data_IF_116664897780
#
_entry.id   IF_116664897780
#
_cell.length_a   1.000
_cell.length_b   1.000
_cell.length_c   1.000
_cell.angle_alpha   90.00
_cell.angle_beta   90.00
_cell.angle_gamma   90.00
#
_symmetry.space_group_name_H-M   'P 1'
#
loop_
_entity.id
_entity.type
_entity.pdbx_description
1 polymer ?
#
# COMPACT_ATOMS: atom_id res chain seq x y z
N UNK A 1 -42.61 23.73 32.94
CA UNK A 1 -41.50 23.85 33.95
C UNK A 1 -40.41 23.93 32.89
N UNK A 2 -39.16 24.97 33.32
CA UNK A 2 -38.14 25.56 32.86
C UNK A 2 -37.51 25.55 31.99
N UNK A 3 -37.50 26.03 30.96
CA UNK A 3 -35.80 26.07 30.42
C UNK A 3 -34.63 25.25 30.43
N UNK A 4 -33.72 24.81 29.24
CA UNK A 4 -33.60 25.72 27.79
C UNK A 4 -32.73 24.54 27.15
N UNK A 5 -32.42 24.48 26.02
CA UNK A 5 -31.11 24.90 25.29
C UNK A 5 -31.14 24.90 24.04
N UNK A 6 -30.75 25.41 22.73
CA UNK A 6 -30.72 25.52 21.55
C UNK A 6 -29.65 26.15 20.87
N UNK A 7 -29.04 26.01 19.64
CA UNK A 7 -28.53 26.89 18.55
C UNK A 7 -27.09 26.93 18.82
N UNK A 8 -26.11 27.13 17.97
CA UNK A 8 -24.91 27.47 16.97
C UNK A 8 -23.72 27.06 17.37
N UNK A 9 -22.81 26.21 17.06
CA UNK A 9 -22.53 27.55 15.27
C UNK A 9 -21.45 28.77 15.83
N UNK A 10 -20.33 29.05 16.19
CA UNK A 10 -19.32 29.29 16.61
C UNK A 10 -18.02 29.32 15.83
N UNK A 11 -17.64 30.34 14.76
CA UNK A 11 -16.70 30.85 14.16
C UNK A 11 -15.62 31.37 15.19
N UNK A 12 -14.61 31.53 15.42
CA UNK A 12 -13.46 33.09 15.66
C UNK A 12 -12.12 32.37 15.00
N UNK A 13 -11.72 32.93 14.21
CA UNK A 13 -10.65 34.30 14.36
C UNK A 13 -9.92 34.71 15.18
N UNK A 14 -9.01 34.70 15.00
CA UNK A 14 -7.63 35.81 15.31
C UNK A 14 -7.28 35.97 14.71
N UNK A 15 -7.26 37.22 14.07
CA UNK A 15 -6.29 38.42 13.92
C UNK A 15 -5.46 39.34 15.23
N UNK A 16 -4.35 38.99 15.16
CA UNK A 16 -3.96 39.94 16.27
C UNK A 16 -2.53 40.74 15.53
N UNK A 17 -2.82 42.03 15.21
CA UNK A 17 -1.29 42.31 14.56
C UNK A 17 -0.83 43.43 16.02
N UNK A 18 0.11 43.85 16.36
CA UNK A 18 0.71 44.56 17.16
C UNK A 18 1.72 45.50 16.43
N UNK A 19 2.07 46.52 16.82
CA UNK A 19 2.70 47.22 16.16
C UNK A 19 3.19 48.99 16.74
N UNK A 20 4.37 49.23 16.96
CA UNK A 20 4.93 50.39 18.01
C UNK A 20 5.44 49.71 18.89
N UNK A 21 6.91 50.02 19.42
CA UNK A 21 7.86 50.93 18.91
C UNK A 21 8.88 51.36 19.64
N UNK A 22 10.19 52.10 19.42
CA UNK A 22 10.61 53.02 19.71
C UNK A 22 11.84 52.44 20.90
N UNK A 23 12.67 52.35 20.29
CA UNK A 23 14.05 52.97 21.63
C UNK A 23 15.48 53.32 20.47
N UNK A 24 15.50 54.84 21.29
CA UNK A 24 17.24 54.69 20.18
C UNK A 24 17.81 55.43 21.35
N UNK A 25 19.60 55.74 21.58
CA UNK A 25 20.39 56.05 20.47
C UNK A 25 21.74 55.38 20.79
N UNK A 26 22.90 55.42 19.69
CA UNK A 26 22.77 56.81 19.45
C UNK A 26 24.35 56.12 18.51
N UNK A 27 25.01 56.78 17.84
CA UNK A 27 25.72 57.58 17.13
C UNK A 27 28.03 56.88 17.55
N UNK A 28 28.63 56.05 16.47
CA UNK A 28 29.56 56.62 16.07
C UNK A 28 29.45 56.39 14.32
N UNK A 29 30.54 57.38 13.43
CA UNK A 29 30.67 57.36 12.31
C UNK A 29 31.97 56.78 11.91
N UNK A 30 32.18 56.05 10.87
CA UNK A 30 33.62 56.02 10.23
C UNK A 30 33.21 55.34 8.84
N UNK A 31 33.77 56.91 7.59
CA UNK A 31 34.97 56.58 6.92
C UNK A 31 34.64 55.31 5.56
N UNK A 32 33.73 55.45 4.45
CA UNK A 32 33.21 54.84 3.46
C UNK A 32 34.91 54.13 2.58
N UNK A 33 33.81 53.24 2.09
CA UNK A 33 34.35 52.63 0.58
C UNK A 33 32.86 52.34 -0.02
N UNK A 34 32.79 52.32 -1.56
CA UNK A 34 31.68 51.52 -1.97
C UNK A 34 32.03 50.54 -2.55
N UNK A 35 31.35 49.26 -1.52
CA UNK A 35 31.77 47.99 -2.53
C UNK A 35 30.37 47.81 -3.66
N UNK A 36 31.11 47.27 -5.07
CA UNK A 36 30.23 46.87 -5.92
C UNK A 36 29.18 46.55 -5.47
N UNK A 37 27.48 46.66 -6.21
CA UNK A 37 26.69 45.39 -5.68
C UNK A 37 26.61 44.07 -6.35
N UNK A 38 26.50 42.58 -5.01
CA UNK A 38 26.65 41.50 -5.92
C UNK A 38 26.09 41.24 -6.97
N UNK A 39 26.49 40.58 -8.29
CA UNK A 39 25.03 40.32 -9.32
C UNK A 39 23.90 39.16 -8.61
N UNK A 40 22.79 40.20 -8.57
CA UNK A 40 21.64 39.13 -8.57
C UNK A 40 21.35 38.02 -9.28
N UNK A 41 22.07 36.70 -8.90
CA UNK A 41 21.41 35.69 -9.34
C UNK A 41 20.44 35.54 -9.16
N UNK A 42 19.22 35.51 -9.93
CA UNK A 42 18.06 34.84 -9.74
C UNK A 42 17.89 33.38 -9.11
N UNK A 43 17.20 33.39 -7.82
CA UNK A 43 17.06 32.02 -7.30
C UNK A 43 15.76 31.61 -8.22
N UNK A 44 15.93 30.05 -8.67
CA UNK A 44 14.60 29.70 -9.41
C UNK A 44 13.42 29.85 -7.94
N UNK A 45 12.41 30.40 -9.14
CA UNK A 45 11.28 30.60 -8.48
C UNK A 45 10.65 29.40 -8.40
N UNK A 46 10.75 28.92 -7.16
CA UNK A 46 10.07 27.72 -6.67
C UNK A 46 8.08 27.27 -7.38
N UNK A 47 8.48 25.89 -8.10
CA UNK A 47 7.50 25.94 -9.39
C UNK A 47 5.91 25.46 -7.84
N UNK A 48 5.21 26.17 -7.98
CA UNK A 48 3.91 25.86 -7.23
C UNK A 48 3.38 24.69 -7.39
N UNK A 49 3.57 23.83 -6.24
CA UNK A 49 2.89 22.65 -6.10
C UNK A 49 1.56 22.82 -6.92
N UNK A 50 0.95 21.74 -7.38
CA UNK A 50 -0.36 21.87 -8.14
C UNK A 50 -1.45 21.84 -7.12
N UNK A 51 -2.50 22.76 -6.60
CA UNK A 51 -3.57 21.94 -5.60
C UNK A 51 -4.57 21.21 -6.52
N UNK A 52 -5.47 20.38 -5.98
CA UNK A 52 -6.67 20.09 -6.37
C UNK A 52 -7.26 20.75 -6.98
N UNK A 53 -7.42 22.39 -6.82
CA UNK A 53 -8.14 23.06 -7.54
C UNK A 53 -7.54 22.96 -9.00
N UNK A 54 -6.17 22.95 -9.43
CA UNK A 54 -5.79 23.14 -10.41
C UNK A 54 -6.47 21.35 -11.16
N UNK A 55 -6.23 20.43 -11.04
CA UNK A 55 -7.10 18.97 -11.74
C UNK A 55 -7.99 19.38 -12.98
N UNK A 56 -7.56 18.63 -14.13
CA UNK A 56 -8.50 18.47 -15.54
C UNK A 56 -9.86 18.06 -15.14
N UNK A 57 -10.28 18.57 -15.01
CA UNK A 57 -11.96 17.19 -15.13
C UNK A 57 -12.59 17.63 -15.76
N UNK A 58 -12.69 16.58 -16.70
CA UNK A 58 -14.07 16.89 -17.53
C UNK A 58 -14.78 15.95 -17.37
N UNK A 59 -15.97 16.35 -16.92
CA UNK A 59 -17.03 15.76 -16.87
C UNK A 59 -17.51 14.65 -15.62
N UNK A 60 -17.49 13.14 -16.00
CA UNK A 60 -16.78 12.59 -15.35
C UNK A 60 -15.68 11.99 -15.42
N UNK A 61 -14.94 12.33 -15.71
CA UNK A 61 -12.86 12.27 -16.20
C UNK A 61 -11.90 13.39 -15.10
N UNK A 62 -11.33 12.64 -14.40
CA UNK A 62 -10.31 13.43 -14.17
C UNK A 62 -8.80 12.76 -14.49
N UNK A 63 -7.92 13.78 -14.83
CA UNK A 63 -6.78 13.43 -15.60
C UNK A 63 -6.01 13.94 -14.79
N UNK A 64 -4.70 12.88 -14.46
CA UNK A 64 -3.85 12.75 -13.66
C UNK A 64 -2.31 12.88 -14.85
N UNK A 65 -1.89 13.59 -14.71
CA UNK A 65 -0.31 13.65 -15.66
C UNK A 65 0.51 13.58 -14.59
N UNK A 66 0.68 14.69 -13.69
CA UNK A 66 2.03 14.70 -12.73
C UNK A 66 2.07 14.12 -11.20
N UNK A 67 3.52 13.63 -10.74
CA UNK A 67 3.42 13.35 -9.49
C UNK A 67 2.56 14.05 -8.41
N UNK A 68 2.80 15.18 -8.76
CA UNK A 68 1.94 16.18 -7.63
C UNK A 68 0.62 16.09 -7.91
N UNK A 69 -0.11 15.95 -9.22
CA UNK A 69 -1.68 15.84 -9.26
C UNK A 69 -1.83 14.58 -8.77
N UNK A 70 -1.51 13.61 -8.59
CA UNK A 70 -1.57 12.06 -8.16
C UNK A 70 -1.30 12.39 -5.87
N UNK A 71 -0.31 13.44 -6.02
CA UNK A 71 -0.32 13.19 -4.74
C UNK A 71 -1.29 14.06 -4.00
N UNK A 72 -1.83 15.05 -4.84
CA UNK A 72 -2.54 16.42 -4.30
C UNK A 72 -4.39 15.25 -4.47
N UNK A 73 -4.30 14.50 -5.29
CA UNK A 73 -5.65 13.60 -5.62
C UNK A 73 -5.60 12.51 -3.89
N UNK A 74 -4.55 11.71 -3.75
CA UNK A 74 -4.07 10.79 -2.35
C UNK A 74 -4.81 11.50 -1.47
N UNK A 75 -4.10 13.15 -1.34
CA UNK A 75 -4.38 13.73 0.30
C UNK A 75 -6.14 14.31 0.18
N UNK A 76 -6.20 14.23 -1.15
CA UNK A 76 -7.85 15.04 -1.07
C UNK A 76 -8.99 14.16 -0.97
N UNK A 77 -8.50 12.68 -1.19
CA UNK A 77 -9.39 11.84 -0.70
C UNK A 77 -9.03 11.41 0.19
N UNK A 78 -7.91 11.03 1.14
CA UNK A 78 -8.09 10.80 2.81
C UNK A 78 -8.60 12.24 3.62
N UNK A 79 -8.55 13.46 3.13
CA UNK A 79 -9.69 14.58 3.51
C UNK A 79 -11.18 14.26 4.11
N UNK A 80 -11.73 13.42 3.74
CA UNK A 80 -13.02 13.15 3.34
C UNK A 80 -14.38 14.32 3.50
N UNK A 81 -13.85 15.43 2.41
CA UNK A 81 -14.43 16.45 2.44
C UNK A 81 -16.00 16.31 1.28
N UNK A 82 -16.77 16.02 1.94
CA UNK A 82 -18.38 16.04 0.67
C UNK A 82 -18.54 16.74 -0.28
N UNK A 83 -17.61 17.72 -0.28
CA UNK A 83 -17.67 18.77 -1.29
C UNK A 83 -17.32 18.11 -3.16
N UNK A 84 -16.28 17.00 -2.45
CA UNK A 84 -15.97 15.95 -3.43
C UNK A 84 -16.12 15.15 -3.54
N UNK A 85 -17.29 14.38 -4.84
CA UNK A 85 -17.28 12.71 -5.06
C UNK A 85 -17.43 12.93 -6.69
N UNK A 86 -16.60 11.57 -6.16
CA UNK A 86 -16.11 10.99 -7.80
C UNK A 86 -17.18 9.59 -7.65
N UNK A 87 -18.04 9.48 -7.32
CA UNK A 87 -18.82 8.34 -7.42
C UNK A 87 -19.25 8.22 -8.91
N UNK A 88 -18.87 7.04 -9.98
CA UNK A 88 -18.71 6.70 -11.19
C UNK A 88 -17.63 7.51 -11.81
N UNK A 89 -17.01 8.30 -11.89
CA UNK A 89 -16.29 8.52 -11.63
C UNK A 89 -14.74 7.83 -12.52
N UNK A 90 -14.11 8.12 -14.05
CA UNK A 90 -12.63 7.78 -14.64
C UNK A 90 -12.22 8.35 -13.66
N UNK A 91 -11.01 8.20 -12.85
CA UNK A 91 -9.48 8.61 -12.40
C UNK A 91 -8.57 8.10 -13.39
N UNK A 92 -7.90 8.98 -14.85
CA UNK A 92 -6.73 8.46 -15.99
C UNK A 92 -5.86 8.99 -14.92
N UNK A 93 -4.62 7.93 -15.03
CA UNK A 93 -3.22 8.18 -15.40
C UNK A 93 -2.75 8.47 -17.11
N UNK A 94 -2.33 9.75 -17.32
CA UNK A 94 -2.37 10.28 -18.70
C UNK A 94 -0.43 10.46 -19.05
N UNK A 95 0.34 10.16 -18.06
CA UNK A 95 1.49 9.68 -18.79
C UNK A 95 1.86 8.62 -17.23
N UNK A 96 3.38 8.30 -17.69
CA UNK A 96 4.08 7.61 -16.72
C UNK A 96 4.77 8.67 -15.34
N UNK A 97 4.42 8.39 -14.17
CA UNK A 97 4.62 8.80 -13.32
C UNK A 97 5.31 8.38 -12.16
N UNK A 98 6.68 8.79 -11.88
CA UNK A 98 7.75 8.49 -10.56
C UNK A 98 6.99 9.01 -9.39
N UNK A 99 6.99 8.29 -8.37
CA UNK A 99 6.74 8.64 -6.56
C UNK A 99 7.68 7.83 -6.10
N UNK A 100 9.37 7.60 -6.71
CA UNK A 100 10.15 7.67 -5.85
C UNK A 100 10.29 8.94 -4.98
N UNK A 101 10.77 8.38 -3.60
CA UNK A 101 10.72 9.59 -2.56
C UNK A 101 12.15 10.07 -2.66
N UNK A 102 13.54 8.79 -3.67
CA UNK A 102 14.71 9.90 -3.86
C UNK A 102 14.88 10.73 -4.59
N UNK A 103 13.49 11.16 -5.36
CA UNK A 103 14.02 11.92 -6.23
C UNK A 103 13.52 13.56 -5.48
N UNK A 104 13.85 14.63 -6.48
CA UNK A 104 13.99 15.77 -5.80
C UNK A 104 12.61 16.45 -4.96
N UNK A 105 11.92 16.99 -4.14
CA UNK A 105 10.71 16.88 -3.56
C UNK A 105 10.02 15.65 -3.39
N UNK A 106 10.77 14.55 -2.97
CA UNK A 106 10.10 13.33 -2.97
C UNK A 106 10.05 13.33 -1.32
N UNK A 107 8.63 12.52 -1.52
CA UNK A 107 8.15 11.98 -0.33
C UNK A 107 7.31 10.94 -0.77
N UNK A 108 7.11 10.17 0.64
CA UNK A 108 6.41 8.49 0.74
C UNK A 108 4.50 8.97 -0.10
N UNK A 109 4.36 7.90 0.03
CA UNK A 109 3.01 7.87 -0.55
C UNK A 109 2.35 7.39 0.62
N UNK A 110 1.23 8.41 0.62
CA UNK A 110 0.05 8.19 1.86
C UNK A 110 -1.40 7.27 1.13
N UNK A 111 -1.77 5.89 1.40
CA UNK A 111 -2.72 5.15 1.10
C UNK A 111 -3.77 5.95 0.71
N UNK A 112 -4.54 5.72 -0.01
CA UNK A 112 -5.72 6.06 -0.88
C UNK A 112 -7.19 5.01 -0.45
N UNK A 113 -8.10 5.95 0.87
CA UNK A 113 -8.78 5.04 1.24
C UNK A 113 -10.15 5.23 0.29
N UNK A 114 -10.44 3.98 -0.35
CA UNK A 114 -11.90 4.16 -1.33
C UNK A 114 -13.01 3.66 -0.60
N UNK A 115 -13.61 4.90 -0.11
CA UNK A 115 -15.38 4.74 0.22
C UNK A 115 -16.14 5.08 -0.71
N UNK A 116 -17.02 5.82 0.38
CA UNK A 116 -18.75 6.02 -0.47
C UNK A 116 -18.11 7.44 -1.60
N UNK A 117 -16.88 8.44 -1.37
CA UNK A 117 -17.12 9.31 -2.28
C UNK A 117 -16.28 9.06 -4.03
N UNK A 118 -15.91 7.13 -3.81
CA UNK A 118 -15.67 6.57 -5.18
C UNK A 118 -16.33 5.61 -5.27
N UNK A 119 -17.68 5.90 -4.97
CA UNK A 119 -18.29 4.26 -5.07
C UNK A 119 -18.68 4.11 -6.89
N UNK A 120 -18.22 2.88 -6.95
CA UNK A 120 -18.04 2.52 -8.55
C UNK A 120 -17.44 3.25 -9.59
N UNK A 121 -16.03 3.88 -8.54
CA UNK A 121 -15.20 4.80 -9.83
C UNK A 121 -14.18 3.90 -10.44
N UNK A 122 -13.37 4.17 -11.26
CA UNK A 122 -12.88 3.88 -11.94
C UNK A 122 -11.23 4.00 -11.85
N UNK A 123 -10.49 3.39 -11.41
CA UNK A 123 -8.72 4.08 -11.69
C UNK A 123 -8.39 3.15 -13.00
N UNK A 124 -8.10 3.99 -13.88
CA UNK A 124 -7.59 3.28 -15.57
C UNK A 124 -6.26 4.17 -15.68
N UNK A 125 -5.45 3.23 -15.70
CA UNK A 125 -4.04 3.85 -16.17
C UNK A 125 -3.71 4.10 -17.53
N UNK A 126 -4.58 3.92 -18.26
CA UNK A 126 -4.34 4.01 -19.94
C UNK A 126 -3.37 3.04 -20.16
N UNK A 127 -2.50 2.25 -19.74
CA UNK A 127 -1.55 1.48 -20.13
C UNK A 127 0.00 2.09 -19.67
N UNK A 128 -0.17 3.29 -18.85
CA UNK A 128 0.78 3.90 -17.91
C UNK A 128 1.28 2.95 -16.82
N UNK A 129 2.60 3.88 -16.12
CA UNK A 129 4.06 2.92 -15.11
C UNK A 129 3.48 4.09 -14.42
N UNK A 130 3.22 3.53 -12.66
CA UNK A 130 3.57 4.46 -11.54
C UNK A 130 4.30 3.54 -10.92
N UNK A 131 5.74 3.95 -11.00
CA UNK A 131 6.97 3.74 -10.77
C UNK A 131 7.09 4.15 -8.89
N UNK A 132 8.30 3.30 -7.80
CA UNK A 132 8.79 4.16 -6.98
C UNK A 132 8.05 3.85 -5.84
N UNK A 133 6.67 3.79 -5.30
CA UNK A 133 5.72 4.00 -4.61
C UNK A 133 6.04 3.55 -3.01
N UNK A 134 6.72 4.03 -2.30
CA UNK A 134 6.82 3.87 -0.67
C UNK A 134 5.96 4.27 -0.04
N UNK A 135 6.04 3.03 1.17
CA UNK A 135 5.02 3.22 2.24
C UNK A 135 5.48 2.72 3.01
N UNK A 136 5.81 3.51 4.37
CA UNK A 136 6.44 3.27 5.93
C UNK A 136 5.43 2.95 6.75
N UNK A 137 5.24 2.29 8.00
CA UNK A 137 4.57 1.87 9.14
C UNK A 137 3.84 3.87 9.41
N UNK A 138 5.19 4.96 9.19
CA UNK A 138 5.16 6.37 10.02
C UNK A 138 3.54 6.85 8.92
N UNK A 139 3.33 6.89 7.51
CA UNK A 139 2.90 7.05 6.65
C UNK A 139 1.20 6.39 6.75
N UNK A 140 1.06 5.49 8.16
CA UNK A 140 -0.26 5.16 8.49
C UNK A 140 -0.57 6.03 9.51
N UNK A 141 -0.25 6.84 10.35
CA UNK A 141 -0.30 7.19 10.91
C UNK A 141 -1.82 8.70 10.66
N UNK A 142 -2.83 7.93 10.02
CA UNK A 142 -3.70 9.36 9.76
C UNK A 142 -4.30 9.64 10.64
N UNK A 143 -4.23 11.14 11.07
CA UNK A 143 -5.23 11.39 12.27
C UNK A 143 -6.40 11.56 11.75
N UNK A 144 -7.88 11.02 12.76
CA UNK A 144 -9.00 10.95 12.24
C UNK A 144 -9.96 9.56 12.83
N UNK A 145 -9.29 8.55 12.44
CA UNK A 145 -9.69 7.25 12.55
C UNK A 145 -9.22 6.51 14.11
N UNK A 146 -10.09 5.81 14.78
CA UNK A 146 -9.78 5.47 15.76
C UNK A 146 -9.23 3.88 15.29
N UNK A 147 -8.26 3.45 16.26
CA UNK A 147 -7.76 2.10 16.28
C UNK A 147 -7.94 1.48 14.92
N UNK A 148 -6.94 1.29 14.32
CA UNK A 148 -6.74 0.32 13.23
C UNK A 148 -6.78 0.66 11.72
N UNK A 149 -5.50 1.03 10.85
CA UNK A 149 -5.45 0.94 9.49
C UNK A 149 -5.53 -0.21 9.05
N UNK A 150 -6.38 -1.16 8.83
CA UNK A 150 -6.84 -2.55 8.51
C UNK A 150 -5.52 -2.85 7.21
N UNK A 151 -5.14 -2.14 5.93
CA UNK A 151 -4.55 -2.50 5.19
C UNK A 151 -3.27 -1.26 4.55
N UNK A 152 -2.02 -2.01 4.02
CA UNK A 152 -1.96 -0.85 3.60
C UNK A 152 -1.06 -1.66 2.17
N UNK A 153 -1.13 -0.21 0.87
CA UNK A 153 -1.15 -0.98 -0.66
C UNK A 153 -1.21 0.48 -1.27
N UNK A 154 -1.24 0.52 -2.55
CA UNK A 154 -1.77 2.17 -2.71
C UNK A 154 -2.84 2.68 -2.86
N UNK A 155 -4.35 1.29 -2.44
CA UNK A 155 -5.35 1.99 -1.94
C UNK A 155 -4.91 1.05 -0.39
N UNK A 156 -5.18 1.77 0.19
CA UNK A 156 -4.77 1.00 1.88
C UNK A 156 -5.83 0.34 2.34
N UNK A 157 -7.09 0.81 1.70
CA UNK A 157 -8.71 0.04 2.04
C UNK A 157 -9.53 0.27 1.19
N UNK A 158 -10.46 -0.69 0.30
CA UNK A 158 -11.82 -0.54 -0.05
C UNK A 158 -13.01 -1.17 0.26
N UNK A 159 -13.57 -0.16 0.75
CA UNK A 159 -14.80 -0.07 1.31
C UNK A 159 -16.16 -0.14 0.29
N UNK A 160 -16.19 0.32 -1.00
CA UNK A 160 -17.23 0.31 -2.16
C UNK A 160 -17.06 -0.14 -3.36
N UNK A 161 -17.69 -0.66 -4.07
CA UNK A 161 -17.50 -0.94 -5.74
C UNK A 161 -16.48 -0.34 -6.26
N UNK A 162 -15.32 -0.87 -6.83
CA UNK A 162 -14.24 -0.14 -7.60
C UNK A 162 -13.78 -0.67 -8.30
N UNK A 163 -13.12 -0.25 -9.49
CA UNK A 163 -11.84 -1.15 -10.45
C UNK A 163 -10.92 -0.45 -10.69
N UNK A 164 -9.90 -1.24 -10.38
CA UNK A 164 -8.28 -0.92 -11.17
C UNK A 164 -7.84 -1.43 -12.22
N UNK A 165 -7.43 -1.02 -13.31
CA UNK A 165 -6.91 -1.12 -14.78
C UNK A 165 -6.02 -0.91 -15.56
N UNK A 166 -5.26 -1.25 -16.65
CA UNK A 166 -4.41 -0.55 -17.51
C UNK A 166 -3.63 -0.13 -16.78
N UNK A 167 -3.02 -0.48 -15.67
CA UNK A 167 -2.00 0.11 -14.96
C UNK A 167 -0.90 -0.98 -14.73
N UNK A 168 0.30 -0.20 -14.70
CA UNK A 168 1.83 -1.06 -13.63
C UNK A 168 2.24 -0.10 -12.43
N UNK A 169 2.44 -1.04 -11.88
CA UNK A 169 3.12 -0.51 -10.38
C UNK A 169 4.46 -1.29 -10.52
N UNK A 170 5.62 -0.20 -10.37
CA UNK A 170 6.77 -0.76 -10.72
C UNK A 170 7.72 -0.48 -9.33
N UNK A 171 8.52 -1.32 -8.77
CA UNK A 171 9.56 -1.00 -7.91
C UNK A 171 9.19 -0.02 -6.68
N UNK A 172 7.84 -0.81 -5.69
CA UNK A 172 6.91 -0.46 -5.38
C UNK A 172 7.64 -1.25 -3.78
N UNK A 173 7.46 -0.83 -3.00
CA UNK A 173 8.01 -0.86 -1.48
C UNK A 173 7.46 -0.35 -0.42
N UNK A 174 7.21 -1.56 0.19
CA UNK A 174 6.08 -1.51 1.56
C UNK A 174 6.50 -1.69 2.70
N UNK A 175 6.80 -1.01 3.69
CA UNK A 175 6.81 -1.86 5.08
C UNK A 175 6.07 -0.98 5.80
N UNK A 176 5.18 -2.42 6.14
CA UNK A 176 4.01 -2.38 6.80
C UNK A 176 3.63 -2.85 8.32
N UNK A 177 3.53 -2.06 9.07
CA UNK A 177 2.68 -2.67 10.08
C UNK A 177 1.18 -3.14 10.13
N UNK A 178 0.25 -2.86 8.73
CA UNK A 178 -0.79 -3.59 9.31
C UNK A 178 -1.19 -4.67 8.91
N UNK A 179 -2.49 -5.40 9.22
CA UNK A 179 -2.37 -6.59 9.07
C UNK A 179 -2.98 -7.29 7.87
N UNK A 180 -3.46 -6.44 6.82
CA UNK A 180 -3.37 -7.16 5.62
C UNK A 180 -2.55 -6.21 4.30
N UNK A 181 -1.31 -6.44 3.52
CA UNK A 181 -0.68 -5.96 2.89
C UNK A 181 -0.80 -6.23 1.34
N UNK A 182 -1.13 -5.27 0.33
CA UNK A 182 -1.06 -5.55 -0.87
C UNK A 182 -0.56 -4.87 -1.93
N UNK A 183 -0.04 -4.76 -2.94
CA UNK A 183 1.04 -4.13 -3.86
C UNK A 183 -0.17 -3.17 -4.48
N UNK A 184 -1.09 -3.14 -4.63
CA UNK A 184 -2.24 -2.57 -5.36
C UNK A 184 -3.35 -1.87 -4.39
N UNK A 185 -3.75 -3.15 -3.37
CA UNK A 185 -4.81 -3.04 -2.27
C UNK A 185 -4.53 -4.14 -1.10
N UNK A 186 -4.71 -2.97 -0.26
CA UNK A 186 -4.29 -3.53 1.63
C UNK A 186 -5.10 -4.43 1.51
N UNK A 187 -6.82 -3.87 2.21
CA UNK A 187 -7.93 -4.43 2.68
C UNK A 187 -9.16 -4.45 1.75
N UNK A 188 -9.58 -5.14 1.17
CA UNK A 188 -11.11 -5.30 0.84
C UNK A 188 -12.22 -5.22 1.89
N UNK A 189 -13.07 -4.55 2.43
CA UNK A 189 -13.90 -4.01 3.74
C UNK A 189 -15.43 -3.97 3.26
N UNK A 190 -15.96 -3.95 4.39
CA UNK A 190 -17.25 -3.64 4.45
C UNK A 190 -18.39 -4.05 3.63
N UNK A 191 -18.03 -4.69 3.17
CA UNK A 191 -19.25 -5.76 1.93
C UNK A 191 -19.10 -4.57 0.91
N UNK A 192 -18.13 -4.30 0.38
CA UNK A 192 -18.22 -3.95 -1.04
C UNK A 192 -18.92 -4.38 -2.03
N UNK A 193 -19.72 -4.15 -3.09
CA UNK A 193 -20.46 -5.04 -4.29
C UNK A 193 -19.86 -6.19 -5.12
N UNK A 194 -18.87 -5.28 -5.46
CA UNK A 194 -17.98 -5.73 -6.86
C UNK A 194 -16.38 -5.18 -6.93
N UNK A 195 -15.27 -5.30 -6.21
CA UNK A 195 -14.06 -5.11 -6.66
C UNK A 195 -13.15 -5.95 -8.00
N UNK A 196 -12.39 -5.00 -8.75
CA UNK A 196 -12.16 -5.67 -10.16
C UNK A 196 -10.85 -4.86 -10.21
N UNK A 197 -9.98 -5.94 -10.37
CA UNK A 197 -8.75 -6.19 -11.31
C UNK A 197 -8.16 -6.48 -12.54
N UNK A 198 -8.45 -5.28 -13.64
CA UNK A 198 -7.97 -5.71 -15.31
C UNK A 198 -7.09 -5.47 -15.82
N UNK A 199 -6.03 -6.36 -16.24
CA UNK A 199 -4.76 -5.61 -16.81
C UNK A 199 -3.79 -4.92 -15.86
N UNK A 200 -3.97 -4.89 -14.87
CA UNK A 200 -2.71 -4.40 -13.55
C UNK A 200 -1.56 -5.52 -13.74
N UNK A 201 -0.54 -4.84 -13.89
CA UNK A 201 0.72 -5.59 -13.60
C UNK A 201 1.39 -4.56 -12.29
N UNK A 202 2.41 -5.78 -11.52
CA UNK A 202 3.23 -5.46 -10.36
C UNK A 202 4.75 -5.83 -10.80
N UNK A 203 5.37 -5.30 -10.40
CA UNK A 203 7.21 -5.46 -10.94
C UNK A 203 7.73 -5.22 -9.77
N UNK A 204 8.77 -5.81 -9.61
CA UNK A 204 9.94 -5.49 -8.74
C UNK A 204 9.51 -5.04 -7.21
N UNK A 205 7.86 -5.66 -6.95
CA UNK A 205 7.65 -5.51 -5.38
C UNK A 205 8.68 -5.75 -4.61
N UNK A 206 8.53 -4.56 -3.49
CA UNK A 206 9.38 -5.66 -2.13
C UNK A 206 8.37 -5.37 -1.15
N UNK A 207 7.71 -6.31 -0.92
CA UNK A 207 6.61 -5.73 0.77
C UNK A 207 7.00 -6.40 1.72
N UNK A 208 7.59 -5.71 2.47
CA UNK A 208 7.83 -6.60 3.80
C UNK A 208 7.13 -6.06 4.66
N UNK A 209 5.96 -6.95 5.42
CA UNK A 209 5.35 -7.10 6.03
C UNK A 209 5.85 -7.39 8.08
N UNK A 210 6.77 -6.89 8.05
CA UNK A 210 7.48 -7.10 9.14
C UNK A 210 7.68 -8.67 9.74
N UNK A 211 8.97 -8.52 10.44
CA UNK A 211 9.21 -10.45 10.80
C UNK A 211 8.61 -10.40 12.39
N UNK A 212 8.26 -9.16 13.37
CA UNK A 212 7.81 -9.21 14.14
C UNK A 212 9.51 -9.46 15.37
N UNK A 213 8.38 -9.49 16.97
CA UNK A 213 9.23 -10.52 17.49
C UNK A 213 8.45 -11.37 18.64
N UNK A 214 9.15 -11.87 19.36
CA UNK A 214 8.51 -12.78 20.25
C UNK A 214 7.24 -12.65 20.97
N UNK A 215 6.14 -13.37 21.21
CA UNK A 215 4.79 -12.56 21.34
C UNK A 215 4.33 -11.60 21.25
N UNK A 216 5.05 -10.72 19.66
CA UNK A 216 4.48 -9.42 19.17
C UNK A 216 3.79 -9.69 17.76
N UNK A 217 2.65 -9.43 17.93
CA UNK A 217 2.22 -9.17 16.32
C UNK A 217 1.89 -7.68 16.08
N UNK A 218 2.26 -6.98 16.57
CA UNK A 218 1.96 -5.14 16.04
C UNK A 218 3.61 -5.36 15.43
N UNK A 219 3.50 -4.63 13.96
CA UNK A 219 4.25 -4.49 13.39
C UNK A 219 4.20 -5.88 12.72
N UNK A 220 3.29 -6.79 12.18
CA UNK A 220 3.43 -7.63 11.27
C UNK A 220 1.90 -7.94 10.32
N UNK A 221 2.09 -7.77 9.04
CA UNK A 221 1.03 -8.50 8.50
C UNK A 221 0.93 -9.79 8.11
N UNK A 222 -0.52 -10.49 8.77
CA UNK A 222 -1.19 -11.78 8.66
C UNK A 222 -1.63 -11.89 7.31
N UNK A 223 -1.63 -10.99 6.46
CA UNK A 223 -2.23 -11.39 5.23
C UNK A 223 -1.01 -10.89 3.59
N UNK A 224 -0.79 -11.39 3.26
CA UNK A 224 0.16 -10.38 2.05
C UNK A 224 0.28 -10.97 0.62
N UNK A 225 -0.36 -10.01 -0.27
CA UNK A 225 -0.49 -10.31 -1.38
C UNK A 225 0.19 -9.41 -2.71
N UNK A 226 0.79 -10.04 -3.73
CA UNK A 226 1.15 -9.28 -4.74
C UNK A 226 0.43 -7.95 -5.06
N UNK A 227 -0.61 -8.21 -5.53
CA UNK A 227 -1.75 -7.25 -5.88
C UNK A 227 -3.08 -6.92 -4.36
N UNK A 228 -3.47 -7.71 -3.85
CA UNK A 228 -4.42 -7.81 -3.00
C UNK A 228 -3.91 -8.08 -1.53
N UNK A 229 -3.65 -7.33 -0.33
CA UNK A 229 -3.47 -8.27 0.88
C UNK A 229 -5.02 -9.43 1.76
N UNK A 230 -6.44 -8.61 1.56
CA UNK A 230 -7.05 -9.57 1.78
C UNK A 230 -8.37 -8.97 1.05
N UNK A 231 -9.31 -9.86 0.97
CA UNK A 231 -10.61 -9.81 1.16
C UNK A 231 -11.05 -10.18 2.88
N UNK A 232 -11.71 -9.69 3.38
CA UNK A 232 -12.05 -10.09 4.71
C UNK A 232 -13.72 -9.98 5.14
N UNK A 233 -14.61 -9.54 4.11
CA UNK A 233 -15.96 -9.35 4.35
C UNK A 233 -16.86 -10.02 3.30
N UNK A 234 -16.56 -10.91 2.42
CA UNK A 234 -16.93 -11.70 1.26
C UNK A 234 -17.59 -10.83 -0.11
N UNK A 235 -16.69 -9.82 -0.12
CA UNK A 235 -17.16 -9.01 -1.47
C UNK A 235 -16.60 -9.82 -2.63
N UNK A 236 -17.25 -9.08 -3.90
CA UNK A 236 -17.15 -10.06 -5.44
C UNK A 236 -15.87 -9.20 -5.38
N UNK A 237 -15.27 -10.31 -5.66
CA UNK A 237 -13.44 -9.61 -6.15
C UNK A 237 -13.26 -10.75 -7.35
N UNK A 238 -13.29 -9.84 -8.63
CA UNK A 238 -12.63 -10.13 -10.00
C UNK A 238 -11.39 -9.96 -10.09
N UNK A 239 -10.54 -10.87 -10.58
CA UNK A 239 -8.87 -10.25 -11.31
C UNK A 239 -8.86 -11.27 -12.14
N UNK A 240 -8.79 -10.29 -13.25
CA UNK A 240 -8.47 -11.27 -14.49
C UNK A 240 -6.76 -10.34 -15.58
N UNK A 241 -6.35 -11.08 -16.16
CA UNK A 241 -5.36 -10.74 -17.36
C UNK A 241 -4.48 -9.75 -16.48
N UNK A 242 -4.20 -10.05 -15.03
CA UNK A 242 -3.13 -9.31 -13.82
C UNK A 242 -2.01 -10.07 -14.19
N UNK A 243 -0.68 -9.20 -14.26
CA UNK A 243 0.50 -10.09 -13.97
C UNK A 243 0.76 -9.67 -12.55
N UNK A 244 1.56 -10.37 -11.81
CA UNK A 244 3.09 -9.94 -10.50
C UNK A 244 4.44 -10.61 -10.79
N UNK A 245 5.21 -9.71 -11.24
CA UNK A 245 6.62 -10.84 -11.45
C UNK A 245 7.44 -10.06 -10.62
N UNK A 246 8.88 -11.02 -10.77
CA UNK A 246 9.76 -9.77 -10.30
C UNK A 246 10.00 -9.41 -8.63
N UNK A 247 9.59 -10.20 -7.63
CA UNK A 247 8.41 -9.89 -6.40
C UNK A 247 9.13 -10.42 -5.29
N UNK A 248 9.30 -9.33 -4.37
CA UNK A 248 9.17 -10.17 -2.82
C UNK A 248 8.18 -10.39 -1.90
N UNK A 249 7.33 -10.72 -1.85
CA UNK A 249 6.16 -10.87 -0.95
C UNK A 249 6.64 -11.64 0.83
N UNK A 250 6.49 -10.56 1.81
CA UNK A 250 6.71 -11.36 3.11
C UNK A 250 5.67 -10.93 3.87
N UNK A 251 5.25 -11.70 4.49
CA UNK A 251 3.87 -11.83 5.81
C UNK A 251 4.04 -12.82 7.01
N UNK A 252 3.42 -13.07 7.63
CA UNK A 252 3.41 -13.63 8.72
C UNK A 252 2.77 -15.00 8.23
N UNK A 253 1.28 -15.00 7.62
CA UNK A 253 0.22 -15.88 7.62
C UNK A 253 -0.52 -15.52 5.69
N UNK A 254 -1.08 -16.30 5.51
CA UNK A 254 -1.41 -15.85 4.17
C UNK A 254 -0.68 -14.97 3.18
N UNK A 255 0.11 -15.87 2.42
CA UNK A 255 1.10 -15.09 1.83
C UNK A 255 1.07 -15.42 0.60
N UNK A 256 0.63 -14.79 -0.79
CA UNK A 256 0.93 -15.41 -2.04
C UNK A 256 0.85 -14.47 -3.27
N UNK A 257 1.29 -14.48 -4.75
CA UNK A 257 1.17 -13.85 -6.02
C UNK A 257 0.46 -13.16 -6.07
N UNK A 258 -1.24 -13.26 -5.66
CA UNK A 258 -2.38 -12.56 -5.97
C UNK A 258 -2.88 -11.72 -5.00
N UNK A 259 -3.44 -12.75 -4.40
CA UNK A 259 -4.41 -11.82 -3.30
C UNK A 259 -3.95 -12.97 -1.80
N UNK A 260 -3.70 -12.74 -0.68
CA UNK A 260 -2.86 -13.10 0.50
C UNK A 260 -4.34 -13.77 0.98
N UNK A 261 -5.15 -13.27 1.18
CA UNK A 261 -6.69 -14.11 1.81
C UNK A 261 -7.45 -13.83 0.67
N UNK A 262 -8.66 -14.28 0.83
CA UNK A 262 -10.07 -14.51 0.25
C UNK A 262 -10.78 -15.32 0.88
N UNK A 263 -12.11 -14.90 0.99
CA UNK A 263 -13.30 -15.40 2.07
C UNK A 263 -14.09 -16.42 1.02
N UNK A 264 -14.71 -17.22 1.15
CA UNK A 264 -15.30 -18.64 0.36
C UNK A 264 -16.46 -17.78 -0.13
N UNK A 265 -16.20 -18.30 -1.92
CA UNK A 265 -17.55 -18.54 -2.87
C UNK A 265 -17.74 -16.83 -3.68
N UNK A 266 -16.72 -16.19 -3.35
CA UNK A 266 -16.99 -14.22 -3.85
C UNK A 266 -16.12 -13.77 -4.93
N UNK A 267 -15.59 -14.99 -5.51
CA UNK A 267 -13.83 -14.66 -6.49
C UNK A 267 -14.06 -14.88 -8.01
N UNK A 268 -13.64 -14.40 -8.57
CA UNK A 268 -13.57 -14.77 -10.29
C UNK A 268 -11.93 -14.53 -10.21
N UNK A 269 -11.07 -15.28 -10.66
CA UNK A 269 -9.76 -15.34 -10.68
C UNK A 269 -8.82 -15.90 -12.07
N UNK A 270 -8.77 -15.08 -13.01
CA UNK A 270 -8.19 -16.27 -14.42
C UNK A 270 -7.72 -15.71 -15.39
N UNK A 271 -6.81 -15.92 -16.12
CA UNK A 271 -5.71 -15.58 -16.78
C UNK A 271 -4.58 -14.88 -15.95
N UNK A 272 -4.31 -14.95 -15.01
CA UNK A 272 -3.35 -13.83 -14.23
C UNK A 272 -1.76 -14.77 -14.83
N UNK A 273 -1.07 -14.39 -14.35
CA UNK A 273 0.32 -14.91 -14.19
C UNK A 273 1.76 -13.78 -12.96
N UNK A 274 2.10 -15.31 -12.39
CA UNK A 274 2.82 -14.91 -11.20
C UNK A 274 4.29 -15.45 -11.89
N UNK A 275 5.12 -14.67 -11.43
CA UNK A 275 6.59 -15.22 -12.00
C UNK A 275 7.38 -14.62 -11.18
N UNK A 276 8.52 -15.37 -11.30
CA UNK A 276 9.91 -14.97 -10.58
C UNK A 276 9.60 -14.12 -9.39
N UNK A 277 9.02 -14.76 -8.38
CA UNK A 277 8.12 -14.19 -7.30
C UNK A 277 8.68 -15.20 -5.91
N UNK A 278 8.88 -14.12 -4.89
CA UNK A 278 9.79 -14.51 -3.84
C UNK A 278 8.58 -14.72 -2.43
N UNK A 279 8.03 -15.67 -2.05
CA UNK A 279 6.95 -15.84 -0.41
C UNK A 279 7.87 -16.18 0.40
N UNK A 280 7.96 -15.01 1.20
CA UNK A 280 8.20 -15.12 2.71
C UNK A 280 7.28 -14.86 3.44
N UNK A 281 7.09 -16.44 4.41
CA UNK A 281 5.92 -16.48 5.23
C UNK A 281 6.40 -16.85 6.59
N UNK A 282 5.90 -16.37 7.66
CA UNK A 282 6.25 -17.01 9.25
C UNK A 282 5.02 -17.81 10.13
N UNK A 283 5.18 -19.17 10.21
CA UNK A 283 4.52 -20.51 10.49
C UNK A 283 4.59 -20.16 11.99
N UNK A 284 5.20 -18.53 12.85
CA UNK A 284 5.42 -19.33 14.15
C UNK A 284 4.49 -18.91 15.16
N UNK A 285 3.30 -18.76 14.51
CA UNK A 285 1.74 -18.73 15.47
C UNK A 285 1.19 -20.24 15.59
N UNK A 286 2.22 -20.96 14.79
CA UNK A 286 2.10 -22.23 15.19
C UNK A 286 2.29 -23.20 16.35
N UNK A 287 3.08 -22.48 17.20
CA UNK A 287 2.99 -22.78 18.56
C UNK A 287 1.93 -23.31 19.23
N UNK A 288 0.70 -22.35 18.74
CA UNK A 288 -0.71 -22.99 18.97
C UNK A 288 -0.61 -24.68 19.40
N UNK A 289 -1.12 -25.84 20.02
CA UNK A 289 -0.30 -27.17 19.94
C UNK A 289 -0.98 -27.93 18.85
N UNK A 290 -2.06 -27.62 18.46
CA UNK A 290 -2.58 -28.37 17.25
C UNK A 290 -1.61 -27.65 15.53
N UNK A 291 -0.79 -27.27 15.76
CA UNK A 291 -0.22 -26.84 14.78
C UNK A 291 1.41 -26.91 14.52
N UNK A 292 1.68 -28.23 15.49
CA UNK A 292 3.62 -28.54 15.49
C UNK A 292 3.82 -29.65 14.92
N UNK A 293 2.63 -29.71 13.18
CA UNK A 293 3.01 -30.32 12.52
C UNK A 293 3.75 -29.65 11.50
N UNK A 294 4.97 -29.84 10.40
CA UNK A 294 5.72 -29.05 9.18
C UNK A 294 4.75 -29.40 7.85
N UNK A 295 3.79 -29.95 8.04
CA UNK A 295 2.61 -30.04 6.66
C UNK A 295 1.40 -28.95 6.82
N UNK A 296 1.68 -28.29 8.08
CA UNK A 296 0.06 -26.85 7.96
C UNK A 296 1.48 -25.78 7.75
N UNK A 297 2.71 -25.73 8.40
CA UNK A 297 3.55 -24.27 7.50
C UNK A 297 3.09 -23.86 5.77
N UNK A 298 2.73 -25.23 5.27
CA UNK A 298 2.62 -25.55 4.06
C UNK A 298 1.36 -24.13 3.50
N UNK A 299 0.25 -24.10 4.47
CA UNK A 299 -0.93 -23.83 3.84
C UNK A 299 -1.21 -22.37 3.91
N UNK A 300 0.46 -21.51 4.54
CA UNK A 300 0.26 -19.99 4.40
C UNK A 300 0.89 -19.53 3.22
N UNK A 301 1.08 -20.29 2.38
CA UNK A 301 1.35 -19.58 0.65
C UNK A 301 0.88 -20.13 -0.75
N UNK A 302 0.51 -19.57 -1.13
CA UNK A 302 -0.41 -20.26 -2.38
C UNK A 302 0.37 -19.15 -3.54
N UNK A 303 0.79 -19.98 -5.11
CA UNK A 303 0.85 -18.64 -6.04
C UNK A 303 -0.17 -17.78 -6.29
N UNK A 304 -1.77 -18.23 -6.32
CA UNK A 304 -2.55 -17.26 -6.43
C UNK A 304 -2.98 -16.77 -5.59
N UNK A 305 -3.83 -17.43 -4.47
CA UNK A 305 -4.76 -17.08 -3.25
C UNK A 305 -4.61 -18.28 -2.23
N UNK A 306 -4.70 -17.38 -1.07
CA UNK A 306 -4.98 -18.29 -0.14
C UNK A 306 -6.80 -17.80 0.43
N UNK A 307 -7.47 -19.46 0.95
CA UNK A 307 -8.69 -19.13 1.23
C UNK A 307 -8.77 -18.67 3.06
N UNK A 308 -9.79 -18.21 3.65
CA UNK A 308 -9.79 -18.20 4.76
C UNK A 308 -10.77 -19.17 6.07
N UNK A 309 -10.87 -19.83 5.19
CA UNK A 309 -11.66 -20.84 5.43
C UNK A 309 -10.90 -22.12 5.62
N UNK A 310 -11.11 -23.12 6.93
CA UNK A 310 -10.90 -24.35 6.83
C UNK A 310 -9.51 -24.61 6.57
N UNK A 311 -8.41 -23.79 6.99
CA UNK A 311 -6.83 -23.92 7.16
C UNK A 311 -6.21 -25.67 6.00
N UNK A 312 -6.96 -25.44 5.14
CA UNK A 312 -6.80 -26.66 4.26
C UNK A 312 -6.97 -26.64 2.80
N UNK A 313 -6.21 -27.11 2.28
CA UNK A 313 -6.03 -28.44 0.39
C UNK A 313 -6.09 -26.48 -0.19
N UNK A 314 -4.70 -26.70 -1.00
CA UNK A 314 -4.69 -25.77 -2.29
C UNK A 314 -5.17 -25.89 -3.23
N UNK A 315 -5.60 -24.84 -4.24
CA UNK A 315 -6.08 -24.55 -5.34
C UNK A 315 -5.40 -24.71 -7.29
N UNK A 316 -4.24 -25.08 -6.62
CA UNK A 316 -3.14 -25.25 -7.58
C UNK A 316 -3.39 -25.70 -9.08
N UNK A 317 -4.60 -26.70 -9.11
CA UNK A 317 -5.35 -27.76 -9.83
C UNK A 317 -6.39 -26.31 -10.62
N UNK A 318 -7.20 -26.47 -9.66
CA UNK A 318 -8.38 -25.45 -10.35
C UNK A 318 -8.36 -23.99 -11.12
N UNK A 319 -6.77 -23.33 -10.65
CA UNK A 319 -6.65 -22.17 -10.61
C UNK A 319 -5.85 -22.27 -12.31
N UNK A 320 -5.21 -23.33 -12.69
CA UNK A 320 -4.44 -23.47 -14.19
C UNK A 320 -6.30 -23.65 -15.13
N UNK A 321 -6.66 -24.30 -14.71
CA UNK A 321 -8.21 -24.11 -16.00
C UNK A 321 -9.01 -23.34 -16.23
N UNK A 322 -8.51 -21.93 -14.93
CA UNK A 322 -9.54 -20.70 -15.57
C UNK A 322 -8.18 -19.66 -16.64
N UNK A 323 -7.13 -20.81 -16.47
CA UNK A 323 -6.48 -20.24 -17.65
C UNK A 323 -4.79 -19.51 -16.76
N UNK A 324 -4.89 -19.43 -15.71
CA UNK A 324 -3.43 -18.53 -14.57
C UNK A 324 -2.40 -19.07 -15.10
N UNK A 325 -1.33 -18.85 -15.15
CA UNK A 325 0.13 -18.98 -15.05
C UNK A 325 0.94 -19.04 -14.01
N UNK A 326 1.76 -19.91 -13.73
CA UNK A 326 3.09 -19.67 -12.73
C UNK A 326 4.59 -20.02 -12.98
N UNK A 327 5.73 -19.58 -12.76
CA UNK A 327 6.88 -20.08 -13.04
C UNK A 327 7.63 -19.11 -12.11
N UNK A 328 8.90 -20.19 -11.68
CA UNK A 328 10.14 -19.49 -11.00
C UNK A 328 9.36 -18.72 -9.96
N UNK A 329 8.73 -19.73 -9.07
CA UNK A 329 8.26 -19.36 -7.91
C UNK A 329 8.29 -20.19 -6.68
N UNK A 330 9.36 -19.12 -5.60
CA UNK A 330 9.64 -19.71 -4.27
C UNK A 330 9.10 -19.44 -2.64
N UNK A 331 8.71 -20.67 -2.06
CA UNK A 331 8.56 -20.32 -1.05
C UNK A 331 9.00 -20.60 0.15
N UNK A 332 9.31 -19.78 1.34
CA UNK A 332 9.99 -19.77 2.26
C UNK A 332 9.63 -19.53 3.29
N UNK A 333 9.54 -20.04 4.57
CA UNK A 333 9.41 -20.27 5.93
C UNK A 333 10.30 -19.63 6.71
N UNK A 334 10.43 -18.11 6.73
CA UNK A 334 11.18 -17.23 7.59
C UNK A 334 11.43 -17.80 8.98
N UNK A 335 10.52 -18.28 9.72
CA UNK A 335 11.30 -19.35 10.79
C UNK A 335 12.53 -20.33 10.72
N UNK A 336 13.19 -19.95 9.84
CA UNK A 336 14.51 -21.00 9.23
C UNK A 336 15.72 -19.79 9.99
N UNK A 337 15.58 -18.85 9.68
CA UNK A 337 16.38 -17.81 9.97
C UNK A 337 16.11 -16.96 11.09
N UNK A 338 15.37 -16.78 11.39
CA UNK A 338 14.69 -16.33 13.03
C UNK A 338 14.91 -17.21 13.93
N UNK A 339 16.48 -17.20 14.78
CA UNK A 339 16.57 -17.82 15.87
C UNK A 339 16.23 -17.30 16.93
N UNK A 340 14.95 -17.46 17.28
CA UNK A 340 14.64 -17.23 19.07
C UNK A 340 15.50 -17.74 20.17
N UNK A 341 16.44 -16.80 20.30
CA UNK A 341 17.47 -16.88 21.82
C UNK A 341 15.92 -16.61 22.88
N UNK A 342 16.36 -17.61 23.64
CA UNK A 342 15.01 -17.74 24.49
C UNK A 342 15.49 -16.71 25.89
N UNK A 343 14.21 -15.79 25.98
CA UNK A 343 14.33 -15.22 27.38
C UNK A 343 15.41 -13.86 27.76
N UNK A 344 16.04 -14.09 27.24
CA UNK A 344 17.38 -13.17 27.91
C UNK A 344 18.03 -12.39 26.60
N UNK A 345 18.04 -12.59 25.35
CA UNK A 345 18.19 -12.13 24.65
C UNK A 345 17.37 -10.60 23.40
N UNK A 346 17.38 -9.99 24.08
CA UNK A 346 16.79 -8.23 23.95
C UNK A 346 17.96 -8.08 22.73
N UNK A 347 17.58 -7.77 21.85
CA UNK A 347 18.24 -6.79 20.78
C UNK A 347 18.39 -7.30 19.48
N UNK A 348 18.16 -7.64 18.20
CA UNK A 348 18.89 -7.73 17.47
C UNK A 348 17.95 -7.19 16.23
N UNK A 349 18.36 -6.51 15.57
CA UNK A 349 17.49 -5.84 14.16
C UNK A 349 17.03 -6.64 13.37
N UNK A 350 16.24 -7.29 12.80
CA UNK A 350 15.66 -7.78 11.55
C UNK A 350 15.78 -6.75 10.36
N UNK A 351 17.11 -6.34 10.36
CA UNK A 351 16.89 -5.42 8.84
C UNK A 351 17.10 -6.41 8.14
N UNK A 352 16.27 -5.78 6.86
CA UNK A 352 16.72 -6.10 5.47
C UNK A 352 18.53 -6.07 5.27
N UNK A 353 19.03 -6.39 4.52
CA UNK A 353 20.36 -6.14 3.81
C UNK A 353 20.37 -4.74 3.18
N UNK A 354 21.40 -4.29 2.31
CA UNK A 354 21.52 -3.03 2.18
C UNK A 354 20.77 -2.70 0.65
N UNK A 355 20.16 -3.71 0.25
CA UNK A 355 18.80 -3.73 -1.17
C UNK A 355 17.67 -4.22 -0.69
N UNK A 356 17.71 -4.37 0.27
CA UNK A 356 15.79 -4.40 0.86
C UNK A 356 15.33 -5.81 0.83
N UNK A 357 16.55 -7.20 0.52
CA UNK A 357 16.22 -8.32 0.60
C UNK A 357 16.63 -9.33 1.81
N UNK A 358 15.24 -10.18 1.94
CA UNK A 358 16.15 -11.51 2.42
C UNK A 358 16.63 -12.34 2.06
N UNK A 359 18.33 -12.73 2.68
CA UNK A 359 19.14 -14.00 2.23
C UNK A 359 18.39 -15.29 1.45
N UNK A 360 18.79 -15.15 0.08
CA UNK A 360 17.94 -16.53 -0.53
C UNK A 360 18.70 -17.51 -0.62
N UNK A 361 18.20 -17.98 1.12
CA UNK A 361 18.63 -19.21 1.91
C UNK A 361 17.37 -20.69 1.12
N UNK A 362 17.76 -21.09 0.52
CA UNK A 362 17.33 -22.90 0.17
C UNK A 362 15.55 -22.92 0.59
N UNK A 363 15.07 -22.06 -0.40
CA UNK A 363 13.37 -22.32 -0.45
C UNK A 363 12.91 -23.05 -1.11
N UNK A 364 11.61 -23.81 -0.59
CA UNK A 364 11.26 -25.19 -1.52
C UNK A 364 10.35 -24.53 -2.53
N UNK A 365 10.94 -25.56 -3.70
CA UNK A 365 10.19 -25.33 -4.97
C UNK A 365 9.01 -25.86 -5.11
N UNK A 366 7.89 -24.99 -5.23
CA UNK A 366 6.19 -25.55 -5.06
C UNK A 366 6.28 -26.32 -6.67
N UNK A 367 6.30 -27.43 -7.13
CA UNK A 367 6.23 -28.05 -8.24
C UNK A 367 4.62 -28.51 -8.62
N UNK A 368 3.87 -28.31 -9.98
CA UNK A 368 2.83 -28.74 -9.91
C UNK A 368 2.53 -30.29 -9.72
N UNK A 369 1.50 -30.55 -9.48
CA UNK A 369 1.34 -32.09 -8.58
C UNK A 369 1.70 -33.31 -9.79
N UNK A 370 1.64 -32.68 -11.02
CA UNK A 370 1.52 -33.57 -12.71
C UNK A 370 3.40 -34.31 -12.61
N UNK A 371 4.33 -33.85 -12.04
CA UNK A 371 5.79 -33.84 -11.78
C UNK A 371 6.09 -35.01 -10.88
N UNK A 372 5.43 -35.30 -10.23
CA UNK A 372 5.45 -36.37 -8.95
C UNK A 372 4.52 -37.43 -8.94
N UNK A 373 5.63 -38.40 -9.66
CA UNK A 373 5.18 -40.03 -9.93
C UNK A 373 5.09 -40.17 -8.16
N UNK A 374 4.35 -41.56 -8.13
CA UNK A 374 3.31 -41.70 -7.19
C UNK A 374 4.36 -42.61 -5.92
#
# INVERSE_FOLDING_TARGET
MIMKNSFKLAALLLVICIAAGAFGACKKADDGKADPEPAVTEEPVPEVDPSFEDMVVRGKTVELSTREELFAFAEHMNNLDPKYNFSGYTIKIMNDIDLDPALEGGRNWTPIFVDRYLYGAVFDGQGHTINGVTITPDDLEAEGYGEVVYGTGFFGLVGVSFTVKNVRFTNAKMESCTKHCGGVIGSIEMGADNVELDHVTVSGLVLSGGTGSENNLDGISIRAGGLVGADIQGSLVNIHDCTVEDSSVTGFHNVSGLIGCVNDGCYTIANNTVKNVHLNYSASYAENANYKNPEYSRYFSDPFYCVNSYWGEYHTDYDLENGNTYAELDSYDIRNDIHYSGEEGKDKDCTPNSEGMFPAVGGSVIRPRSERGY
#
